data_IF_472030705537
#
_entry.id   IF_472030705537
#
_cell.length_a   1.000
_cell.length_b   1.000
_cell.length_c   1.000
_cell.angle_alpha   90.00
_cell.angle_beta   90.00
_cell.angle_gamma   90.00
#
_symmetry.space_group_name_H-M   'P 1'
#
loop_
_entity.id
_entity.type
_entity.pdbx_description
1 polymer ?
#
# COMPACT_ATOMS: atom_id res chain seq x y z
N UNK A 1 -12.47 5.67 -13.14
CA UNK A 1 -11.61 6.98 -13.56
C UNK A 1 -10.33 6.11 -12.72
N UNK A 2 -9.21 6.75 -13.34
CA UNK A 2 -7.69 5.95 -13.20
C UNK A 2 -7.64 6.06 -11.58
N UNK A 3 -7.00 5.09 -10.84
CA UNK A 3 -6.26 4.86 -9.47
C UNK A 3 -4.78 5.18 -8.97
N UNK A 4 -4.62 6.19 -8.77
CA UNK A 4 -2.97 6.35 -8.17
C UNK A 4 -2.41 4.99 -7.44
N UNK A 5 -1.03 4.85 -7.98
CA UNK A 5 -0.39 3.27 -7.77
C UNK A 5 0.39 3.68 -6.12
N UNK A 6 0.07 2.81 -5.38
CA UNK A 6 0.67 2.80 -4.09
C UNK A 6 2.24 2.77 -3.83
N UNK A 7 3.04 3.46 -3.11
CA UNK A 7 4.23 3.27 -3.15
C UNK A 7 4.66 2.98 -1.76
N UNK A 8 6.15 2.30 -1.52
CA UNK A 8 6.71 1.76 0.08
C UNK A 8 6.95 3.06 0.75
N UNK A 9 6.53 3.03 1.38
CA UNK A 9 6.08 4.43 2.86
C UNK A 9 5.02 5.67 2.60
N UNK A 10 4.32 4.97 1.47
CA UNK A 10 3.41 5.61 1.54
C UNK A 10 2.39 5.56 2.96
N UNK A 11 1.40 6.58 3.42
CA UNK A 11 0.81 6.74 4.46
C UNK A 11 -0.32 5.89 4.68
N UNK A 12 -1.18 5.67 5.55
CA UNK A 12 -2.71 4.85 5.36
C UNK A 12 -3.59 5.78 5.97
N UNK A 13 -4.90 5.70 5.94
CA UNK A 13 -6.12 6.85 6.30
C UNK A 13 -6.52 6.61 7.76
N UNK A 14 -6.64 7.85 8.86
CA UNK A 14 -7.27 7.58 9.75
C UNK A 14 -8.43 6.39 9.70
N UNK A 15 -9.21 5.92 10.80
CA UNK A 15 -8.51 5.83 12.15
C UNK A 15 -7.32 5.11 12.34
N UNK A 16 -6.81 4.14 11.12
CA UNK A 16 -5.67 3.05 11.20
C UNK A 16 -4.63 3.58 10.07
N UNK A 17 -4.34 4.92 10.98
CA UNK A 17 -2.88 5.45 10.37
C UNK A 17 -1.50 4.85 10.58
N UNK A 18 -0.62 4.38 9.58
CA UNK A 18 0.58 4.10 9.49
C UNK A 18 0.65 3.78 8.68
N UNK A 19 1.92 2.93 7.73
CA UNK A 19 2.31 3.22 6.34
C UNK A 19 2.53 1.47 5.62
N UNK A 20 2.73 1.95 4.66
CA UNK A 20 2.93 0.18 3.66
C UNK A 20 4.26 0.47 4.11
N UNK A 21 4.65 -0.71 4.19
CA UNK A 21 5.85 -1.53 4.38
C UNK A 21 5.90 -2.86 3.33
N UNK A 22 7.41 -2.91 3.08
CA UNK A 22 7.67 -3.47 2.30
C UNK A 22 7.46 -5.11 1.71
N UNK A 23 8.66 -5.79 -0.01
CA UNK A 23 9.35 -5.13 0.11
C UNK A 23 9.07 -4.26 -0.88
N UNK A 24 7.81 -4.48 -1.51
CA UNK A 24 7.42 -3.88 -2.94
C UNK A 24 8.27 -4.53 -4.15
N UNK A 25 7.82 -3.58 -5.16
CA UNK A 25 8.80 -4.01 -6.47
C UNK A 25 10.32 -3.84 -5.94
N UNK A 26 11.33 -5.08 -6.45
CA UNK A 26 12.41 -4.96 -6.48
C UNK A 26 13.10 -4.19 -7.60
N UNK A 27 12.47 -3.83 -8.82
CA UNK A 27 13.08 -3.52 -9.64
C UNK A 27 12.08 -2.03 -10.51
N UNK A 28 10.88 -2.14 -10.32
CA UNK A 28 10.50 -0.74 -10.85
C UNK A 28 10.55 0.12 -9.33
N UNK A 29 10.61 1.18 -9.57
CA UNK A 29 10.55 2.26 -8.41
C UNK A 29 9.83 3.64 -9.50
N UNK A 30 9.42 4.98 -8.67
CA UNK A 30 8.59 5.76 -9.28
C UNK A 30 9.18 6.80 -8.11
N UNK A 31 9.77 7.82 -8.64
CA UNK A 31 10.29 9.15 -7.66
C UNK A 31 11.79 7.85 -6.65
N UNK A 32 12.34 6.85 -7.43
CA UNK A 32 13.39 6.48 -6.34
C UNK A 32 12.65 5.39 -5.32
N UNK A 33 11.18 5.44 -5.10
CA UNK A 33 10.64 4.23 -4.28
C UNK A 33 10.02 3.15 -4.96
N UNK A 34 9.80 2.50 -3.73
CA UNK A 34 10.02 1.07 -5.03
C UNK A 34 8.09 1.21 -5.13
N UNK A 35 7.77 0.55 -6.47
CA UNK A 35 6.19 0.52 -6.22
C UNK A 35 5.25 -0.38 -5.15
N UNK A 36 4.90 -0.61 -4.48
CA UNK A 36 3.91 -1.05 -3.20
C UNK A 36 3.00 -2.36 -4.43
N UNK A 37 3.50 -3.79 -3.87
CA UNK A 37 2.57 -4.43 -4.57
C UNK A 37 2.14 -5.40 -3.93
N UNK A 38 1.46 -6.97 -3.86
CA UNK A 38 0.62 -7.33 -2.89
C UNK A 38 1.93 -8.34 -2.57
N UNK A 39 1.31 -8.56 -0.63
CA UNK A 39 2.47 -8.96 0.37
C UNK A 39 2.70 -7.72 1.06
N UNK A 40 3.16 -6.33 0.13
CA UNK A 40 3.07 -5.23 1.35
C UNK A 40 2.44 -5.38 2.94
N UNK A 41 2.87 -4.50 3.64
CA UNK A 41 2.24 -4.85 4.99
C UNK A 41 2.22 -3.83 5.71
N UNK A 42 1.01 -3.18 6.28
CA UNK A 42 0.67 -2.18 6.87
C UNK A 42 1.22 -2.10 8.45
N UNK A 43 2.03 -1.32 8.39
CA UNK A 43 2.70 -1.19 9.53
C UNK A 43 3.10 0.48 11.07
N UNK A 44 3.32 0.00 11.76
CA UNK A 44 3.30 1.20 12.34
C UNK A 44 1.60 1.95 12.98
N UNK A 45 0.54 0.97 12.51
CA UNK A 45 -0.62 1.60 13.13
C UNK A 45 -0.47 2.18 14.99
N UNK A 46 -1.08 3.29 14.43
CA UNK A 46 -1.07 4.55 15.51
C UNK A 46 -2.60 4.26 16.58
N UNK A 47 -3.21 3.33 15.89
CA UNK A 47 -4.52 3.03 16.74
C UNK A 47 -3.97 2.27 18.23
N UNK A 48 -4.27 3.26 19.09
CA UNK A 48 -4.61 2.78 20.54
C UNK A 48 -4.51 1.47 20.97
N UNK A 49 -3.27 0.55 21.44
CA UNK A 49 -3.74 -1.20 21.27
C UNK A 49 -2.44 -1.40 22.33
N UNK A 50 -2.60 -2.50 23.40
CA UNK A 50 -1.64 -2.81 24.07
C UNK A 50 -1.96 -4.42 24.04
N UNK A 51 -0.95 -5.08 23.78
CA UNK A 51 0.03 -5.23 22.70
C UNK A 51 -0.12 -4.41 21.61
N UNK A 52 0.52 -3.92 20.62
CA UNK A 52 0.44 -3.12 18.92
C UNK A 52 -0.37 -4.10 18.92
N UNK A 53 -1.01 -3.65 17.43
CA UNK A 53 -2.20 -4.71 16.47
C UNK A 53 -0.64 -5.55 15.81
N UNK A 54 -0.84 -6.84 15.39
CA UNK A 54 0.42 -7.05 14.52
C UNK A 54 0.16 -6.21 12.51
N UNK A 55 1.16 -6.18 11.95
CA UNK A 55 0.96 -5.83 10.50
C UNK A 55 -0.29 -7.15 9.65
N UNK A 56 -0.54 -6.48 8.88
CA UNK A 56 -1.56 -6.53 8.36
C UNK A 56 -1.07 -6.75 6.73
N UNK A 57 -1.42 -7.84 5.66
CA UNK A 57 -0.79 -7.76 4.15
C UNK A 57 -2.02 -6.55 3.70
N UNK A 58 -2.04 -5.83 2.71
CA UNK A 58 -2.55 -5.41 1.72
C UNK A 58 -3.52 -6.05 0.68
N UNK A 59 -4.59 -6.24 0.51
CA UNK A 59 -5.52 -6.89 -0.51
C UNK A 59 -5.82 -5.61 -1.65
N UNK A 60 -5.44 -6.20 -3.07
CA UNK A 60 -5.47 -5.44 -4.00
C UNK A 60 -7.21 -5.25 -4.38
N UNK A 61 -7.33 -4.24 -4.52
CA UNK A 61 -9.13 -3.68 -4.82
C UNK A 61 -9.42 -4.71 -6.31
N UNK A 62 -8.16 -4.81 -7.00
CA UNK A 62 -7.88 -4.66 -8.43
C UNK A 62 -6.70 -5.63 -9.15
N UNK A 63 -7.35 -6.41 -9.91
CA UNK A 63 -5.89 -7.02 -10.58
C UNK A 63 -5.69 -6.67 -11.90
N UNK A 64 -5.17 -5.24 -12.34
CA UNK A 64 -5.00 -5.04 -13.47
C UNK A 64 -3.60 -4.91 -14.34
N UNK A 65 -2.84 -4.53 -13.26
CA UNK A 65 -1.41 -4.80 -13.49
C UNK A 65 -0.69 -5.41 -12.48
N UNK A 66 0.40 -6.83 -13.28
CA UNK A 66 1.36 -7.24 -12.48
C UNK A 66 2.49 -6.62 -12.58
N UNK A 67 3.20 -6.63 -11.21
CA UNK A 67 4.81 -6.70 -11.40
C UNK A 67 5.85 -7.59 -10.62
N UNK A 68 6.72 -8.21 -11.43
CA UNK A 68 6.88 -9.34 -10.69
C UNK A 68 6.15 -10.42 -10.39
N UNK A 69 5.02 -10.62 -10.98
CA UNK A 69 3.81 -11.61 -10.67
C UNK A 69 2.68 -11.27 -9.40
N UNK A 70 2.96 -10.01 -9.28
CA UNK A 70 2.11 -9.53 -7.94
C UNK A 70 1.26 -8.16 -8.38
N UNK A 71 0.40 -8.52 -8.17
CA UNK A 71 -0.93 -7.14 -8.27
C UNK A 71 -0.02 -6.10 -7.52
N UNK A 72 0.19 -4.58 -8.49
CA UNK A 72 0.17 -3.50 -7.98
C UNK A 72 -0.96 -2.79 -7.10
N UNK A 73 -0.54 -1.96 -5.97
CA UNK A 73 -1.60 -1.99 -5.27
C UNK A 73 -1.74 -0.47 -5.20
N UNK A 74 -2.63 0.22 -5.08
CA UNK A 74 -2.90 1.54 -5.71
C UNK A 74 -4.00 2.41 -4.16
N UNK A 75 -4.39 3.66 -4.42
CA UNK A 75 -5.13 4.34 -3.66
C UNK A 75 -6.08 3.93 -3.16
N UNK A 76 -6.59 3.90 -1.88
CA UNK A 76 -7.92 2.93 -1.17
C UNK A 76 -7.50 1.36 -1.10
N UNK A 77 -6.71 0.61 -1.75
CA UNK A 77 -6.84 -1.00 -0.93
C UNK A 77 -6.15 -0.88 0.39
N UNK A 78 -6.85 -2.00 0.95
CA UNK A 78 -7.34 -2.33 2.16
C UNK A 78 -6.43 -2.95 2.61
N UNK A 79 -5.60 -2.77 3.90
CA UNK A 79 -5.15 -3.71 4.69
C UNK A 79 -6.24 -4.95 5.50
N UNK A 80 -6.48 -5.95 5.97
CA UNK A 80 -6.53 -6.87 6.84
C UNK A 80 -6.89 -6.14 7.77
N UNK A 81 -7.04 -5.45 8.52
CA UNK A 81 -6.81 -4.60 9.60
C UNK A 81 -8.10 -3.45 9.31
N UNK A 82 -8.36 -3.29 8.13
CA UNK A 82 -8.93 -1.87 7.51
C UNK A 82 -8.46 -0.60 7.16
N UNK A 83 -7.16 -0.25 7.22
CA UNK A 83 -6.26 0.46 7.18
C UNK A 83 -6.05 0.48 5.64
N UNK A 84 -6.93 2.02 4.84
CA UNK A 84 -6.90 2.04 3.67
C UNK A 84 -5.45 3.00 3.18
N UNK A 85 -4.97 2.33 2.05
CA UNK A 85 -3.57 3.57 1.30
C UNK A 85 -4.15 4.47 1.45
N UNK A 86 -3.15 5.59 1.60
CA UNK A 86 -3.10 7.14 0.91
C UNK A 86 -2.04 7.17 0.25
N UNK A 87 -2.27 7.13 -1.34
CA UNK A 87 -1.25 7.19 -2.13
C UNK A 87 -0.82 8.38 -2.41
N UNK A 88 1.02 8.72 -2.80
CA UNK A 88 1.36 10.01 -2.93
C UNK A 88 1.64 10.28 -4.60
N UNK A 89 1.71 9.21 -5.09
CA UNK A 89 1.69 9.35 -6.76
C UNK A 89 0.62 10.09 -7.21
N UNK A 90 0.81 11.20 -7.88
CA UNK A 90 -0.58 12.09 -8.54
C UNK A 90 -0.85 11.63 -9.95
N UNK A 91 0.65 11.35 -10.55
CA UNK A 91 0.49 11.43 -12.21
C UNK A 91 0.56 9.49 -12.70
N UNK A 92 1.16 9.08 -12.09
CA UNK A 92 0.80 7.58 -12.60
C UNK A 92 -0.59 7.13 -11.83
N UNK A 93 -1.31 6.42 -12.91
CA UNK A 93 -2.62 5.79 -12.59
C UNK A 93 -2.87 4.25 -13.39
N UNK A 94 -3.28 3.75 -12.78
CA UNK A 94 -4.11 2.49 -13.37
C UNK A 94 -5.49 3.01 -13.76
N UNK A 95 -5.73 2.46 -14.83
CA UNK A 95 -7.14 2.97 -15.49
C UNK A 95 -8.20 1.15 -15.18
#
# INVERSE_FOLDING_TARGET
MGKPIALVGDSTLPPHAGKVSGPGSLKVKIGGKPVALQGCLHVGCAFPSNPPHPPTPFIPSQVKVMIENKPVLVHGDTAGCGAAILATTTNVLIK
#
